data_IF_569436231526
#
_entry.id   IF_569436231526
#
_cell.length_a   1.000
_cell.length_b   1.000
_cell.length_c   1.000
_cell.angle_alpha   90.00
_cell.angle_beta   90.00
_cell.angle_gamma   90.00
#
_symmetry.space_group_name_H-M   'P 1'
#
loop_
_entity.id
_entity.type
_entity.pdbx_description
1 polymer ?
#
# COMPACT_ATOMS: atom_id res chain seq x y z
N UNK A 1 24.70 34.82 -74.40
CA UNK A 1 25.18 33.87 -75.15
C UNK A 1 25.87 33.23 -74.61
N UNK A 2 25.40 31.79 -74.33
CA UNK A 2 25.85 30.53 -74.67
C UNK A 2 26.97 30.14 -74.18
N UNK A 3 26.40 28.96 -73.25
CA UNK A 3 26.81 27.62 -73.45
C UNK A 3 28.02 27.39 -73.71
N UNK A 4 28.76 26.10 -72.76
CA UNK A 4 28.65 24.83 -72.94
C UNK A 4 28.95 23.76 -72.07
N UNK A 5 28.80 22.77 -72.05
CA UNK A 5 28.82 21.58 -70.56
C UNK A 5 30.21 20.99 -71.46
N UNK A 6 30.65 20.67 -70.30
CA UNK A 6 31.23 18.97 -70.28
C UNK A 6 31.77 18.14 -69.29
N UNK A 7 31.22 17.08 -68.94
CA UNK A 7 31.14 15.97 -67.72
C UNK A 7 32.07 14.72 -68.86
N UNK A 8 33.01 14.53 -68.02
CA UNK A 8 32.63 13.32 -67.21
C UNK A 8 33.84 13.18 -65.62
N UNK A 9 33.58 12.39 -64.71
CA UNK A 9 33.68 11.23 -64.63
C UNK A 9 33.37 10.82 -63.13
N UNK A 10 32.69 9.61 -63.25
CA UNK A 10 32.41 8.85 -61.45
C UNK A 10 33.37 8.02 -60.93
N UNK A 11 33.13 8.19 -59.91
CA UNK A 11 33.82 7.59 -59.00
C UNK A 11 32.88 7.84 -57.63
N UNK A 12 32.11 6.26 -57.34
CA UNK A 12 31.52 6.12 -55.93
C UNK A 12 32.85 6.24 -54.84
N UNK A 13 31.95 7.05 -54.35
CA UNK A 13 32.24 6.66 -52.33
C UNK A 13 30.99 6.64 -51.72
N UNK A 14 30.75 5.15 -51.43
CA UNK A 14 29.77 5.01 -50.17
C UNK A 14 29.40 5.72 -48.94
N UNK A 15 29.12 6.89 -48.90
CA UNK A 15 28.86 7.41 -47.43
C UNK A 15 28.31 6.42 -46.74
N UNK A 16 28.94 6.10 -45.64
CA UNK A 16 28.28 5.28 -44.48
C UNK A 16 27.67 5.91 -43.82
N UNK A 17 26.39 5.65 -43.83
CA UNK A 17 25.10 5.86 -42.82
C UNK A 17 25.79 5.81 -41.31
N UNK A 18 26.42 6.67 -40.54
CA UNK A 18 26.47 7.18 -38.73
C UNK A 18 25.26 7.40 -38.06
N UNK A 19 24.16 6.50 -38.88
CA UNK A 19 22.96 6.46 -37.34
C UNK A 19 23.55 5.96 -36.19
N UNK A 20 24.63 7.37 -35.19
CA UNK A 20 24.51 7.56 -34.04
C UNK A 20 23.19 7.67 -33.35
N UNK A 21 22.48 6.34 -33.30
CA UNK A 21 21.45 6.65 -32.10
C UNK A 21 21.81 6.48 -30.52
N UNK A 22 22.19 6.99 -30.16
CA UNK A 22 22.47 7.36 -29.09
C UNK A 22 21.07 8.22 -28.95
N UNK A 23 20.10 7.14 -28.26
CA UNK A 23 19.36 7.44 -26.78
C UNK A 23 19.46 7.70 -26.23
N UNK A 24 18.45 8.78 -25.40
CA UNK A 24 19.26 8.84 -23.45
C UNK A 24 19.46 7.64 -23.20
N UNK A 25 20.60 7.50 -22.72
CA UNK A 25 20.66 6.10 -22.34
C UNK A 25 20.21 6.34 -20.63
N UNK A 26 19.38 5.64 -20.56
CA UNK A 26 17.95 5.96 -19.65
C UNK A 26 19.04 5.37 -17.78
N UNK A 27 18.38 5.75 -17.47
CA UNK A 27 19.56 6.07 -16.11
C UNK A 27 19.03 5.05 -14.81
N UNK A 28 20.06 4.19 -14.49
CA UNK A 28 20.35 3.01 -13.90
C UNK A 28 19.61 3.79 -12.66
N UNK A 29 19.18 2.60 -11.53
CA UNK A 29 18.83 2.69 -10.19
C UNK A 29 19.25 3.25 -9.14
N UNK A 30 19.00 4.66 -8.79
CA UNK A 30 19.81 5.58 -7.96
C UNK A 30 18.89 6.05 -7.24
N UNK A 31 19.60 6.35 -5.87
CA UNK A 31 19.13 7.04 -4.81
C UNK A 31 18.05 7.84 -4.86
N UNK A 32 18.25 9.00 -5.70
CA UNK A 32 17.03 9.72 -5.67
C UNK A 32 16.01 9.23 -6.95
N UNK A 33 15.86 8.62 -7.93
CA UNK A 33 14.99 8.83 -8.31
C UNK A 33 14.20 7.03 -7.64
N UNK A 34 15.07 6.52 -6.66
CA UNK A 34 13.67 5.15 -5.62
C UNK A 34 13.86 6.22 -4.82
N UNK A 35 13.69 7.00 -3.73
CA UNK A 35 13.51 7.71 -2.98
C UNK A 35 12.23 8.67 -3.32
N UNK A 36 12.05 9.01 -4.60
CA UNK A 36 10.80 9.58 -4.77
C UNK A 36 9.97 8.75 -5.47
N UNK A 37 10.42 7.69 -5.94
CA UNK A 37 9.52 6.32 -5.89
C UNK A 37 8.38 5.69 -4.67
N UNK A 38 9.47 5.88 -3.69
CA UNK A 38 9.05 5.49 -2.47
C UNK A 38 8.02 6.39 -1.78
N UNK A 39 8.53 7.43 -1.80
CA UNK A 39 7.29 8.58 -1.24
C UNK A 39 5.90 8.46 -2.16
N UNK A 40 6.35 8.32 -3.06
CA UNK A 40 4.72 8.17 -3.77
C UNK A 40 4.08 7.23 -3.85
N UNK A 41 4.88 5.76 -3.50
CA UNK A 41 4.31 4.57 -3.35
C UNK A 41 3.79 4.85 -1.63
N UNK A 42 4.49 5.37 -0.48
CA UNK A 42 4.13 5.01 0.63
C UNK A 42 2.99 6.30 0.97
N UNK A 43 2.85 7.36 0.40
CA UNK A 43 1.66 8.50 0.16
C UNK A 43 0.32 7.45 -0.26
N UNK A 44 0.44 6.69 -1.26
CA UNK A 44 -0.82 6.43 -1.40
C UNK A 44 -0.98 4.64 -0.93
N UNK A 45 0.00 4.39 -0.62
CA UNK A 45 -0.13 2.43 0.53
C UNK A 45 0.59 2.44 1.68
N UNK A 46 0.69 4.15 2.32
CA UNK A 46 1.38 3.56 3.41
C UNK A 46 0.47 3.02 4.47
N UNK A 47 -0.32 3.27 4.81
CA UNK A 47 -1.27 3.35 5.36
C UNK A 47 -1.90 1.69 6.06
N UNK A 48 -1.43 1.53 7.47
CA UNK A 48 -1.80 -0.05 8.17
C UNK A 48 -2.51 0.23 8.46
N UNK A 49 -3.80 -0.61 8.08
CA UNK A 49 -5.30 -0.59 8.08
C UNK A 49 -5.34 -2.33 8.72
N UNK A 50 -6.97 -1.88 9.31
CA UNK A 50 -7.07 -3.58 9.95
C UNK A 50 -7.80 -4.29 9.39
N UNK A 51 -8.01 -3.72 7.91
CA UNK A 51 -9.04 -4.85 6.95
C UNK A 51 -10.55 -4.79 7.89
N UNK A 52 -11.05 -4.15 8.10
CA UNK A 52 -12.52 -3.07 8.79
C UNK A 52 -13.19 -2.46 7.79
N UNK A 53 -13.70 -2.99 6.62
CA UNK A 53 -13.70 -2.11 5.42
C UNK A 53 -15.57 -1.81 5.42
N UNK A 54 -15.97 -3.06 6.19
CA UNK A 54 -17.73 -2.86 6.29
C UNK A 54 -18.28 -2.02 7.25
N UNK A 55 -18.96 -1.84 7.85
CA UNK A 55 -19.62 -1.13 9.01
C UNK A 55 -20.90 -0.65 9.11
N UNK A 56 -21.40 -0.96 9.85
CA UNK A 56 -21.04 -1.64 11.27
C UNK A 56 -20.67 -3.08 10.94
N UNK A 57 -20.09 -3.41 11.94
CA UNK A 57 -19.61 -4.79 12.28
C UNK A 57 -20.20 -5.68 13.30
N UNK A 58 -21.10 -6.95 12.78
CA UNK A 58 -22.09 -7.56 13.72
C UNK A 58 -21.06 -8.85 14.33
N UNK A 59 -21.40 -9.17 14.85
CA UNK A 59 -20.62 -10.30 16.12
C UNK A 59 -21.83 -10.93 16.91
N UNK A 60 -22.16 -12.47 15.69
CA UNK A 60 -23.08 -13.31 16.62
C UNK A 60 -22.47 -13.72 17.70
N UNK A 61 -23.46 -13.57 18.76
CA UNK A 61 -23.76 -13.68 20.31
C UNK A 61 -22.65 -15.33 20.77
N UNK A 62 -23.07 -16.37 19.36
CA UNK A 62 -22.36 -17.67 19.63
C UNK A 62 -20.60 -17.48 19.36
N UNK A 63 -20.37 -16.25 19.17
CA UNK A 63 -18.69 -16.37 18.83
C UNK A 63 -18.34 -15.45 19.83
N UNK A 64 -19.27 -15.26 20.92
CA UNK A 64 -18.53 -14.22 22.13
C UNK A 64 -17.92 -15.52 23.05
N UNK A 65 -16.68 -15.20 23.89
CA UNK A 65 -15.78 -16.04 24.43
C UNK A 65 -15.01 -17.32 23.38
N UNK A 66 -15.10 -16.61 22.46
CA UNK A 66 -14.22 -17.65 21.01
C UNK A 66 -13.18 -16.39 20.88
N UNK A 67 -12.36 -17.38 20.06
CA UNK A 67 -11.32 -16.61 19.31
C UNK A 67 -11.49 -15.97 18.03
N UNK A 68 -12.74 -16.16 17.55
CA UNK A 68 -12.81 -15.40 16.81
C UNK A 68 -12.12 -14.10 16.43
N UNK A 69 -11.88 -13.49 15.46
CA UNK A 69 -11.40 -11.84 15.34
C UNK A 69 -12.24 -11.15 15.77
N UNK A 70 -13.27 -10.66 15.64
CA UNK A 70 -13.69 -9.70 15.56
C UNK A 70 -14.67 -9.92 17.00
N UNK A 71 -14.77 -11.58 17.53
CA UNK A 71 -15.25 -11.26 18.98
C UNK A 71 -14.10 -10.78 20.15
N UNK A 72 -12.49 -11.03 19.80
CA UNK A 72 -11.71 -10.25 20.35
C UNK A 72 -11.29 -9.30 20.29
N UNK A 73 -11.68 -8.42 19.01
CA UNK A 73 -10.94 -6.97 18.79
C UNK A 73 -11.78 -6.01 19.36
N UNK A 74 -13.49 -6.45 19.05
CA UNK A 74 -14.42 -5.02 18.78
C UNK A 74 -14.66 -4.67 20.33
N UNK A 75 -14.67 -6.01 21.32
CA UNK A 75 -14.51 -5.20 22.82
C UNK A 75 -14.07 -4.40 23.38
N UNK A 76 -12.17 -4.63 22.41
CA UNK A 76 -11.61 -3.31 22.99
C UNK A 76 -11.29 -2.03 22.12
N UNK A 77 -11.91 -2.53 21.07
CA UNK A 77 -12.49 -1.07 20.24
C UNK A 77 -13.34 -0.15 21.13
N UNK A 78 -14.20 -0.90 21.33
CA UNK A 78 -15.36 -0.40 22.37
C UNK A 78 -14.40 0.17 23.66
N UNK A 79 -13.93 -0.28 24.51
CA UNK A 79 -13.27 -0.18 25.41
C UNK A 79 -12.59 1.22 25.49
N UNK A 80 -11.73 1.52 24.03
CA UNK A 80 -11.51 2.51 23.51
C UNK A 80 -12.02 3.53 22.90
N UNK A 81 -13.51 3.41 23.38
CA UNK A 81 -14.18 4.63 22.71
C UNK A 81 -14.46 5.03 21.46
N UNK A 82 -14.45 3.58 20.36
CA UNK A 82 -13.86 4.05 19.13
C UNK A 82 -14.93 3.43 17.78
N UNK A 83 -15.58 2.46 19.37
CA UNK A 83 -17.06 2.08 18.56
C UNK A 83 -17.88 1.94 19.72
N UNK A 84 -19.18 2.00 19.37
CA UNK A 84 -20.07 1.79 20.27
C UNK A 84 -20.90 0.29 19.89
N UNK A 85 -21.07 -0.85 21.10
CA UNK A 85 -21.88 -1.70 21.11
C UNK A 85 -23.19 -1.29 21.20
N UNK A 86 -24.33 -2.57 19.89
CA UNK A 86 -25.36 -2.68 20.73
C UNK A 86 -26.12 -3.42 20.71
N UNK A 87 -27.23 -4.51 20.74
CA UNK A 87 -27.91 -5.74 20.99
C UNK A 87 -28.87 -5.05 19.44
N UNK A 88 -28.31 -6.38 18.27
CA UNK A 88 -29.28 -6.14 17.15
C UNK A 88 -29.86 -7.94 17.28
N UNK A 89 -31.31 -8.13 16.29
CA UNK A 89 -31.24 -8.68 15.32
C UNK A 89 -31.01 -9.14 14.07
N UNK A 90 -30.47 -10.25 13.31
CA UNK A 90 -30.09 -10.20 11.75
C UNK A 90 -30.03 -11.81 10.63
N UNK A 91 -31.00 -11.63 10.14
CA UNK A 91 -31.38 -13.08 9.01
C UNK A 91 -29.80 -12.95 8.71
N UNK A 92 -29.29 -14.18 9.13
CA UNK A 92 -28.51 -15.58 9.07
C UNK A 92 -29.61 -16.43 7.99
N UNK A 93 -28.94 -16.10 6.20
CA UNK A 93 -29.60 -17.19 5.51
C UNK A 93 -28.56 -18.37 4.75
N UNK A 94 -28.49 -19.30 5.37
CA UNK A 94 -27.77 -20.55 4.57
C UNK A 94 -28.41 -20.96 2.93
N UNK A 95 -27.62 -21.29 2.17
CA UNK A 95 -28.03 -21.62 0.97
C UNK A 95 -29.00 -22.87 1.04
N UNK A 96 -29.98 -22.67 0.45
CA UNK A 96 -31.15 -23.29 0.95
C UNK A 96 -32.31 -23.46 1.95
N UNK A 97 -32.07 -22.77 2.61
CA UNK A 97 -32.45 -22.30 3.85
C UNK A 97 -33.28 -21.28 4.44
N UNK A 98 -34.42 -21.43 5.35
CA UNK A 98 -35.09 -19.95 5.48
C UNK A 98 -34.08 -19.19 6.07
N UNK A 99 -34.06 -17.94 6.47
CA UNK A 99 -33.61 -16.65 7.09
C UNK A 99 -33.91 -16.79 8.71
N UNK A 100 -32.84 -17.70 9.09
CA UNK A 100 -32.98 -17.57 11.17
C UNK A 100 -32.36 -16.27 11.41
N UNK A 101 -33.20 -15.75 12.22
CA UNK A 101 -32.87 -14.30 13.56
C UNK A 101 -32.18 -15.11 14.50
N UNK A 102 -30.38 -14.36 14.27
CA UNK A 102 -29.71 -14.50 14.90
C UNK A 102 -29.53 -13.06 15.94
N UNK A 103 -29.07 -13.11 17.22
CA UNK A 103 -28.64 -12.52 18.19
C UNK A 103 -27.13 -11.80 18.00
N UNK A 104 -26.68 -10.74 17.26
CA UNK A 104 -25.23 -10.27 17.06
C UNK A 104 -25.45 -9.30 17.91
N UNK A 105 -24.19 -9.05 18.51
CA UNK A 105 -23.32 -7.75 19.32
C UNK A 105 -23.09 -6.77 17.79
N UNK A 106 -23.94 -5.40 17.65
CA UNK A 106 -23.57 -5.06 16.56
C UNK A 106 -22.67 -3.61 17.01
N UNK A 107 -21.36 -3.38 16.52
CA UNK A 107 -20.49 -2.47 16.50
C UNK A 107 -20.69 -1.41 15.28
N UNK A 108 -20.45 -0.12 16.18
CA UNK A 108 -20.92 1.06 14.92
C UNK A 108 -19.30 2.01 15.26
N UNK A 109 -19.12 3.06 14.42
CA UNK A 109 -18.20 3.87 14.61
C UNK A 109 -18.79 4.95 15.46
N UNK A 110 -17.92 5.94 16.37
CA UNK A 110 -18.04 6.93 17.35
C UNK A 110 -17.99 7.49 16.30
N UNK A 111 -17.60 9.06 17.22
CA UNK A 111 -17.05 10.05 15.93
C UNK A 111 -15.44 9.92 16.13
N UNK A 112 -14.74 9.56 17.26
CA UNK A 112 -13.99 9.35 17.78
C UNK A 112 -13.15 8.46 16.24
N UNK A 113 -13.95 6.76 16.33
CA UNK A 113 -13.88 6.34 15.80
C UNK A 113 -13.59 6.40 14.17
N UNK A 114 -14.29 7.10 14.00
CA UNK A 114 -14.49 7.64 12.61
C UNK A 114 -13.37 8.69 11.79
N UNK A 115 -12.58 9.37 12.62
CA UNK A 115 -11.21 9.86 12.46
C UNK A 115 -9.96 9.08 12.03
N UNK A 116 -10.33 7.57 12.08
CA UNK A 116 -9.31 6.55 11.73
C UNK A 116 -10.41 5.73 10.97
N UNK A 117 -11.28 5.79 10.05
CA UNK A 117 -11.64 5.44 9.06
C UNK A 117 -11.63 6.25 7.71
N UNK A 118 -10.49 5.67 6.82
CA UNK A 118 -10.13 6.06 5.75
C UNK A 118 -10.41 6.28 4.78
N UNK A 119 -11.48 7.02 4.23
CA UNK A 119 -12.65 6.30 3.09
C UNK A 119 -11.83 6.92 1.90
N UNK A 120 -11.72 5.64 0.92
CA UNK A 120 -10.76 5.42 -0.39
C UNK A 120 -11.14 4.61 -1.41
N UNK A 121 -10.81 4.82 -2.59
CA UNK A 121 -11.41 3.48 -3.53
C UNK A 121 -10.52 2.64 -3.56
N UNK A 122 -10.89 0.99 -3.93
CA UNK A 122 -12.30 0.95 -3.98
C UNK A 122 -13.45 0.61 -2.89
N UNK A 123 -12.29 1.13 -1.79
CA UNK A 123 -12.75 0.47 -0.50
C UNK A 123 -12.53 1.10 0.57
N UNK A 124 -13.21 1.98 1.61
CA UNK A 124 -12.26 2.55 2.81
C UNK A 124 -12.58 1.39 3.90
N UNK A 125 -11.23 1.81 5.25
CA UNK A 125 -10.87 0.69 6.01
C UNK A 125 -10.20 1.50 6.99
N UNK A 126 -10.63 1.10 8.41
CA UNK A 126 -10.00 1.65 9.49
C UNK A 126 -8.23 1.03 9.97
N UNK A 127 -7.42 2.53 9.96
CA UNK A 127 -6.79 2.44 9.95
C UNK A 127 -5.76 2.72 11.53
N UNK A 128 -4.86 2.09 11.70
CA UNK A 128 -4.32 2.83 12.42
C UNK A 128 -3.01 3.44 12.42
N UNK A 129 -2.04 3.62 11.85
CA UNK A 129 -1.13 4.35 11.41
C UNK A 129 -1.05 4.88 9.62
N UNK A 130 0.02 5.53 9.18
CA UNK A 130 0.40 5.71 7.98
C UNK A 130 2.41 6.54 8.29
N UNK A 131 2.40 5.38 7.20
CA UNK A 131 3.87 5.10 7.20
C UNK A 131 4.52 6.00 5.96
N UNK A 132 6.01 7.09 6.51
CA UNK A 132 6.70 7.61 5.46
C UNK A 132 8.11 7.02 5.66
N UNK A 133 8.69 7.19 4.73
CA UNK A 133 9.65 6.91 4.32
C UNK A 133 10.93 7.70 5.24
N UNK A 134 11.45 6.93 6.18
CA UNK A 134 12.91 7.42 7.16
C UNK A 134 13.81 7.17 5.96
N UNK A 135 14.19 6.21 5.64
CA UNK A 135 15.91 5.66 4.49
C UNK A 135 15.66 4.88 3.84
N UNK A 136 16.07 4.79 2.84
CA UNK A 136 16.59 3.85 1.99
C UNK A 136 18.12 3.43 2.25
N UNK A 137 18.04 1.73 2.74
CA UNK A 137 19.14 1.00 3.28
C UNK A 137 20.02 0.43 2.39
N UNK A 138 19.42 -0.01 1.36
CA UNK A 138 19.87 -0.35 -0.31
C UNK A 138 18.96 -0.91 -1.35
N UNK A 139 19.12 -1.43 -2.59
CA UNK A 139 18.72 -1.56 -3.21
C UNK A 139 19.22 -3.19 -4.09
N UNK A 140 18.53 -3.90 -4.30
CA UNK A 140 19.34 -4.99 -5.58
C UNK A 140 18.33 -5.17 -7.10
N UNK A 141 19.13 -4.63 -7.88
CA UNK A 141 18.66 -4.56 -9.25
C UNK A 141 18.44 -6.34 -10.36
N UNK A 142 17.38 -6.40 -11.20
CA UNK A 142 17.46 -7.19 -12.01
C UNK A 142 18.46 -7.20 -12.70
N UNK A 143 19.11 -8.39 -13.01
CA UNK A 143 20.37 -8.42 -14.18
C UNK A 143 20.10 -7.68 -15.64
N UNK A 144 19.22 -7.64 -16.21
CA UNK A 144 18.32 -6.59 -17.34
C UNK A 144 17.80 -5.56 -16.49
N UNK A 145 18.05 -4.70 -15.31
CA UNK A 145 17.65 -3.28 -14.95
C UNK A 145 16.23 -3.27 -15.30
N UNK A 146 15.18 -4.67 -15.18
CA UNK A 146 13.98 -4.23 -15.38
C UNK A 146 13.25 -4.05 -14.32
N UNK A 147 13.75 -4.64 -13.02
CA UNK A 147 13.40 -4.52 -11.77
C UNK A 147 14.13 -4.00 -11.02
N UNK A 148 13.34 -3.53 -9.13
CA UNK A 148 14.62 -2.91 -8.34
C UNK A 148 13.87 -3.29 -7.25
N UNK A 149 14.23 -4.35 -6.09
CA UNK A 149 13.95 -4.36 -4.71
C UNK A 149 14.46 -3.52 -3.71
N UNK A 150 14.23 -2.41 -3.54
CA UNK A 150 14.49 -1.43 -2.03
C UNK A 150 14.19 -1.77 -0.80
N UNK A 151 15.52 -2.02 -0.20
CA UNK A 151 15.33 -1.80 1.27
C UNK A 151 15.19 -0.48 2.12
N UNK A 152 14.12 -0.72 3.19
CA UNK A 152 14.42 0.62 3.36
C UNK A 152 13.53 0.73 4.73
N UNK A 153 14.25 1.91 5.76
CA UNK A 153 13.18 1.82 7.00
C UNK A 153 11.87 3.12 7.15
N UNK A 154 11.38 2.89 8.16
CA UNK A 154 10.08 4.03 8.05
C UNK A 154 9.66 4.56 8.93
N UNK A 155 9.54 6.31 8.82
CA UNK A 155 8.56 6.51 10.01
C UNK A 155 7.00 6.23 9.94
N UNK A 156 6.42 6.56 11.26
CA UNK A 156 5.12 6.22 11.59
C UNK A 156 4.53 7.66 12.09
N UNK A 157 3.27 7.56 11.67
CA UNK A 157 2.00 8.60 12.63
C UNK A 157 1.27 8.00 12.79
N UNK A 158 1.17 7.14 13.55
CA UNK A 158 0.32 5.97 15.04
C UNK A 158 -0.72 6.54 15.53
N UNK A 159 -1.79 6.13 15.38
CA UNK A 159 -3.18 6.79 16.49
C UNK A 159 -2.84 6.42 17.65
N UNK A 160 -2.97 7.75 18.49
CA UNK A 160 -2.95 6.96 20.10
C UNK A 160 -3.39 6.27 20.50
N UNK A 161 -4.26 5.65 20.35
CA UNK A 161 -5.09 4.17 20.96
C UNK A 161 -4.35 3.55 20.39
N UNK A 162 -3.51 2.98 19.23
CA UNK A 162 -2.25 2.46 19.07
C UNK A 162 -1.13 1.90 20.51
N UNK A 163 -1.20 2.94 21.54
CA UNK A 163 -0.38 2.85 22.48
C UNK A 163 -0.59 1.89 23.57
N UNK A 164 -2.46 1.46 23.71
CA UNK A 164 -3.05 0.95 24.63
C UNK A 164 -2.48 -0.37 24.59
N UNK A 165 -2.24 -1.29 25.72
CA UNK A 165 -2.35 -2.50 26.55
C UNK A 165 -2.85 -3.81 25.61
N UNK A 166 -4.31 -3.36 25.78
CA UNK A 166 -5.09 -4.42 24.98
C UNK A 166 -5.11 -4.10 23.76
N UNK A 167 -4.96 -2.84 23.12
CA UNK A 167 -4.91 -2.75 21.70
C UNK A 167 -3.75 -3.44 20.73
N UNK A 168 -2.45 -3.08 21.90
CA UNK A 168 -1.49 -4.14 21.44
C UNK A 168 -1.26 -5.38 21.34
N UNK A 169 -2.03 -5.89 22.19
CA UNK A 169 -2.12 -7.59 22.77
C UNK A 169 -3.45 -7.90 21.14
N UNK A 170 -4.56 -7.18 21.11
CA UNK A 170 -5.19 -7.83 19.96
C UNK A 170 -5.21 -7.22 18.94
N UNK A 171 -4.15 -6.93 18.31
CA UNK A 171 -3.54 -6.07 17.24
C UNK A 171 -2.00 -6.21 17.01
N UNK A 172 -1.79 -7.73 17.34
CA UNK A 172 0.04 -7.93 17.35
C UNK A 172 0.74 -7.75 16.06
N UNK A 173 0.55 -7.32 15.14
CA UNK A 173 0.91 -6.86 13.53
C UNK A 173 1.14 -5.02 13.70
N UNK A 174 0.37 -4.47 14.13
CA UNK A 174 0.23 -3.05 14.23
C UNK A 174 0.90 -3.00 15.31
N UNK A 175 0.79 -3.60 16.72
CA UNK A 175 1.97 -3.36 17.40
C UNK A 175 3.51 -3.40 17.19
N UNK A 176 3.76 -4.49 16.32
CA UNK A 176 5.13 -4.64 16.00
C UNK A 176 5.38 -3.73 14.77
N UNK A 177 4.87 -3.38 13.94
CA UNK A 177 4.97 -2.77 13.34
C UNK A 177 5.48 -1.02 13.75
N UNK A 178 4.22 -0.87 14.71
CA UNK A 178 4.64 0.55 15.30
C UNK A 178 5.99 0.42 16.21
N UNK A 179 6.16 -0.49 17.35
CA UNK A 179 7.67 -0.79 17.86
C UNK A 179 8.55 -0.46 16.52
N UNK A 180 8.68 -1.03 15.52
CA UNK A 180 9.75 -1.26 14.24
C UNK A 180 9.63 -0.57 13.62
N UNK A 181 9.23 1.37 14.30
CA UNK A 181 9.56 2.42 13.41
C UNK A 181 11.04 2.73 13.46
N UNK A 182 11.82 3.46 12.40
CA UNK A 182 13.07 3.84 12.27
C UNK A 182 14.26 2.60 12.32
N UNK A 183 13.89 1.27 12.44
CA UNK A 183 14.78 0.26 12.86
C UNK A 183 14.41 -0.89 12.07
N UNK A 184 13.12 -1.47 12.31
CA UNK A 184 12.89 -2.39 11.31
C UNK A 184 12.79 -2.15 9.56
N UNK A 185 13.50 -2.54 8.69
CA UNK A 185 13.42 -3.13 7.39
C UNK A 185 12.37 -3.59 6.86
N UNK A 186 12.14 -2.55 5.98
CA UNK A 186 11.09 -3.81 5.10
C UNK A 186 11.64 -3.50 3.66
N UNK A 187 10.84 -4.08 2.37
CA UNK A 187 11.11 -4.55 1.17
C UNK A 187 10.07 -3.82 0.02
N UNK A 188 10.40 -3.01 -0.82
CA UNK A 188 9.69 -3.13 -1.35
C UNK A 188 9.76 -2.80 -2.99
N UNK A 189 9.06 -3.69 -4.30
CA UNK A 189 9.35 -3.76 -5.67
C UNK A 189 9.53 -2.75 -6.05
N UNK A 190 10.01 -2.73 -7.46
CA UNK A 190 9.18 -1.34 -8.03
C UNK A 190 9.72 -2.42 -9.95
N UNK A 191 8.92 -2.20 -10.82
CA UNK A 191 9.72 -2.00 -12.04
C UNK A 191 9.75 -0.87 -13.09
N UNK A 192 10.68 -1.04 -13.73
CA UNK A 192 11.06 -0.12 -14.51
C UNK A 192 9.98 0.45 -15.79
N UNK A 193 9.78 1.66 -15.38
CA UNK A 193 8.85 2.29 -16.34
C UNK A 193 9.57 3.27 -17.90
N UNK A 194 8.91 3.84 -18.53
CA UNK A 194 9.42 5.25 -19.55
C UNK A 194 9.71 6.03 -18.71
N UNK A 195 9.55 6.48 -17.87
CA UNK A 195 9.03 7.68 -16.93
C UNK A 195 9.44 7.59 -15.05
N UNK A 196 10.24 6.29 -14.72
CA UNK A 196 11.06 6.13 -13.76
C UNK A 196 10.41 4.73 -13.32
N UNK A 197 10.40 4.53 -11.82
CA UNK A 197 10.22 3.42 -11.04
C UNK A 197 8.48 3.41 -10.35
N UNK A 198 7.69 2.12 -11.09
CA UNK A 198 6.31 2.27 -10.52
C UNK A 198 6.44 0.79 -9.74
N UNK A 199 5.71 0.42 -8.34
CA UNK A 199 5.72 -0.26 -7.51
C UNK A 199 4.76 -1.53 -7.94
N UNK A 200 5.47 -2.63 -7.89
CA UNK A 200 4.62 -3.88 -8.09
C UNK A 200 3.69 -4.02 -6.54
N UNK A 201 2.87 -4.53 -7.10
CA UNK A 201 1.36 -4.53 -5.90
C UNK A 201 0.64 -3.68 -6.22
N UNK A 202 0.24 -3.28 -7.39
CA UNK A 202 -0.67 -2.21 -7.24
C UNK A 202 -1.53 -2.93 -8.13
#
# INVERSE_FOLDING_TARGET
MNNNRKIPTALAAAALAMLAACGPQQPQANLQDLTAAMNTYLAAKGDLCLGKTRWPIDVPQREAGTRARNAVQMPVLEHLGLVSASTAQVGEAREGEQPTQVTVTRYALTDEGKKYFHAREPQGDFCAAHLTLDRIVGWEAAKDASAVAVTYTYRIDAAPWTGDADAQRVFPMVDRVVRGAGTMQLKQNFRRTPTGWAAEGI
#
